data_IF_621920624352
#
_entry.id   IF_621920624352
#
_cell.length_a   1.000
_cell.length_b   1.000
_cell.length_c   1.000
_cell.angle_alpha   90.00
_cell.angle_beta   90.00
_cell.angle_gamma   90.00
#
_symmetry.space_group_name_H-M   'P 1'
#
loop_
_entity.id
_entity.type
_entity.pdbx_description
1 polymer ?
#
# COMPACT_ATOMS: atom_id res chain seq x y z
N UNK A 1 -18.66 7.66 15.67
CA UNK A 1 -18.56 7.19 14.56
C UNK A 1 -17.08 6.70 14.41
N UNK A 2 -16.82 5.58 13.13
CA UNK A 2 -16.02 5.01 12.82
C UNK A 2 -15.53 5.77 11.00
N UNK A 3 -14.45 6.34 11.32
CA UNK A 3 -14.68 6.64 9.26
C UNK A 3 -13.29 6.14 8.75
N UNK A 4 -13.46 6.00 7.49
CA UNK A 4 -11.92 6.06 6.42
C UNK A 4 -12.31 7.49 6.11
N UNK A 5 -11.53 8.22 6.42
CA UNK A 5 -11.05 9.67 6.22
C UNK A 5 -10.28 9.59 4.51
N UNK A 6 -11.43 10.71 3.92
CA UNK A 6 -11.18 10.94 2.53
C UNK A 6 -10.03 12.72 2.27
N UNK A 7 -9.28 12.52 1.76
CA UNK A 7 -8.28 13.66 2.04
C UNK A 7 -8.82 14.55 1.41
N UNK A 8 -9.79 15.55 1.32
CA UNK A 8 -9.52 16.85 0.95
C UNK A 8 -10.27 17.63 2.16
N UNK A 9 -9.94 19.36 2.25
CA UNK A 9 -10.12 20.32 3.40
C UNK A 9 -11.51 20.64 3.72
N UNK A 10 -12.31 20.01 2.67
CA UNK A 10 -13.53 20.08 2.95
C UNK A 10 -14.18 18.89 4.30
N UNK A 11 -13.45 17.58 3.62
CA UNK A 11 -13.69 16.65 4.62
C UNK A 11 -13.33 17.07 6.62
N UNK A 12 -11.72 17.99 6.11
CA UNK A 12 -11.60 17.64 7.70
C UNK A 12 -12.13 18.67 8.41
N UNK A 13 -12.68 19.80 7.47
CA UNK A 13 -13.38 20.41 8.81
C UNK A 13 -15.37 19.99 9.00
N UNK A 14 -15.79 18.65 8.12
CA UNK A 14 -16.88 17.99 8.32
C UNK A 14 -16.20 17.45 9.61
N UNK A 15 -15.31 16.31 9.75
CA UNK A 15 -14.57 15.76 10.65
C UNK A 15 -14.40 16.59 12.29
N UNK A 16 -13.90 17.67 12.01
CA UNK A 16 -13.79 18.59 13.07
C UNK A 16 -15.21 19.40 14.00
N UNK A 17 -16.11 19.38 13.52
CA UNK A 17 -17.39 19.88 13.54
C UNK A 17 -17.52 18.19 14.86
N UNK A 18 -17.77 16.95 14.40
CA UNK A 18 -18.20 16.14 14.85
C UNK A 18 -17.15 16.10 16.43
N UNK A 19 -16.29 16.04 15.91
CA UNK A 19 -15.27 16.17 17.44
C UNK A 19 -15.24 17.53 18.34
N UNK A 20 -15.45 18.49 17.82
CA UNK A 20 -15.53 19.98 18.47
C UNK A 20 -17.23 19.99 19.29
N UNK A 21 -18.27 19.22 18.59
CA UNK A 21 -19.52 18.28 19.29
C UNK A 21 -19.53 17.69 20.66
N UNK A 22 -18.21 16.96 20.42
CA UNK A 22 -17.93 16.01 21.57
C UNK A 22 -18.64 14.30 21.14
N UNK A 23 -18.61 14.42 19.49
CA UNK A 23 -18.92 13.31 18.96
C UNK A 23 -17.72 12.22 19.18
N UNK A 24 -18.47 11.20 19.86
CA UNK A 24 -17.24 9.94 20.11
C UNK A 24 -16.58 9.43 17.98
N UNK A 25 -15.49 9.79 18.16
CA UNK A 25 -14.95 9.49 16.52
C UNK A 25 -13.54 8.89 16.61
N UNK A 26 -13.63 7.99 15.52
CA UNK A 26 -12.20 7.10 15.45
C UNK A 26 -11.75 7.14 14.05
N UNK A 27 -10.87 7.30 13.53
CA UNK A 27 -10.37 7.01 12.51
C UNK A 27 -9.56 5.87 11.47
N UNK A 28 -9.89 5.24 11.04
CA UNK A 28 -9.33 4.00 10.56
C UNK A 28 -8.53 4.19 9.06
N UNK A 29 -7.38 3.71 8.92
CA UNK A 29 -5.74 3.77 8.17
C UNK A 29 -5.23 5.02 7.87
N UNK A 30 -6.34 6.06 7.51
CA UNK A 30 -5.71 7.39 7.77
C UNK A 30 -6.08 8.33 8.64
N UNK A 31 -4.79 9.32 8.73
CA UNK A 31 -4.89 10.60 9.87
C UNK A 31 -5.56 11.33 9.27
N UNK A 32 -6.74 11.75 9.88
CA UNK A 32 -7.09 13.57 10.18
C UNK A 32 -6.10 14.40 10.43
N UNK A 33 -6.09 15.26 9.69
CA UNK A 33 -5.11 16.50 10.05
C UNK A 33 -5.43 17.14 10.82
N UNK A 34 -4.49 17.91 12.00
CA UNK A 34 -5.00 19.01 12.72
C UNK A 34 -5.85 18.80 13.83
N UNK A 35 -6.07 16.94 13.91
CA UNK A 35 -7.04 17.01 14.87
C UNK A 35 -6.56 15.87 16.09
N UNK A 36 -6.85 15.62 17.26
CA UNK A 36 -6.75 14.72 18.52
C UNK A 36 -7.54 13.43 18.00
N UNK A 37 -8.17 12.95 16.86
CA UNK A 37 -9.03 12.37 16.73
C UNK A 37 -8.10 10.83 16.48
N UNK A 38 -8.41 10.05 17.32
CA UNK A 38 -7.36 8.56 17.42
C UNK A 38 -7.08 8.13 16.37
N UNK A 39 -6.65 7.29 15.80
CA UNK A 39 -6.65 6.81 14.81
C UNK A 39 -5.90 5.72 14.34
N UNK A 40 -6.57 4.59 13.71
CA UNK A 40 -6.02 3.13 14.10
C UNK A 40 -5.15 2.49 12.41
N UNK A 41 -3.88 2.54 12.50
CA UNK A 41 -3.44 2.26 11.45
C UNK A 41 -2.35 1.14 11.25
N UNK A 42 -2.23 0.19 10.12
CA UNK A 42 -1.31 -0.41 9.97
C UNK A 42 0.07 -0.07 10.01
N UNK A 43 1.19 -0.11 10.52
CA UNK A 43 2.61 0.20 10.56
C UNK A 43 3.54 -0.42 9.19
N UNK A 44 2.64 0.93 8.09
CA UNK A 44 2.96 0.83 7.10
C UNK A 44 4.80 0.85 6.63
N UNK A 45 5.12 1.72 7.43
CA UNK A 45 6.75 1.35 7.32
C UNK A 45 7.45 -0.15 7.81
N UNK A 46 7.24 -0.49 8.88
CA UNK A 46 7.62 -1.62 9.58
C UNK A 46 7.28 -2.95 8.66
N UNK A 47 5.91 -3.16 8.15
CA UNK A 47 5.52 -4.18 7.10
C UNK A 47 6.23 -4.00 5.89
N UNK A 48 6.51 -3.06 5.39
CA UNK A 48 7.09 -2.75 4.16
C UNK A 48 8.41 -2.92 4.13
N UNK A 49 9.50 -2.83 5.83
CA UNK A 49 10.58 -3.11 5.14
C UNK A 49 10.50 -4.50 5.64
N UNK A 50 9.77 -5.44 6.25
CA UNK A 50 9.96 -7.15 6.36
C UNK A 50 9.75 -7.55 5.17
N UNK A 51 8.47 -6.93 4.68
CA UNK A 51 8.47 -7.23 2.97
C UNK A 51 9.94 -7.25 2.10
N UNK A 52 10.35 -5.84 2.11
CA UNK A 52 11.39 -5.84 1.31
C UNK A 52 12.56 -6.77 1.93
N UNK A 53 12.63 -6.98 3.07
CA UNK A 53 14.04 -8.13 3.77
C UNK A 53 13.68 -9.45 3.54
N UNK A 54 12.32 -9.86 3.75
CA UNK A 54 12.10 -10.65 2.72
C UNK A 54 12.46 -10.96 1.27
N UNK A 55 12.08 -10.29 0.46
CA UNK A 55 12.69 -10.40 -0.66
C UNK A 55 14.60 -10.44 -0.85
N UNK A 56 15.18 -9.81 0.12
CA UNK A 56 16.34 -9.74 0.32
C UNK A 56 16.91 -11.08 0.73
N UNK A 57 16.22 -11.35 1.98
CA UNK A 57 16.67 -12.99 2.00
C UNK A 57 16.47 -14.24 1.43
N UNK A 58 15.58 -14.15 0.13
CA UNK A 58 15.48 -14.63 -0.74
C UNK A 58 16.33 -14.41 -2.42
N UNK A 59 17.11 -13.43 -1.89
CA UNK A 59 18.56 -13.89 -2.60
C UNK A 59 18.74 -12.03 -3.72
N UNK A 60 17.32 -11.38 -3.75
CA UNK A 60 17.13 -10.20 -4.59
C UNK A 60 18.37 -9.32 -4.56
N UNK A 61 18.69 -8.63 -5.10
CA UNK A 61 19.55 -7.45 -4.81
C UNK A 61 19.01 -6.18 -5.35
N UNK A 62 18.25 -6.73 -6.73
CA UNK A 62 17.65 -5.30 -7.76
C UNK A 62 16.01 -5.86 -7.73
N UNK A 63 15.54 -5.33 -6.72
CA UNK A 63 14.32 -5.44 -6.45
C UNK A 63 13.48 -3.58 -6.90
N UNK A 64 12.75 -3.69 -7.30
CA UNK A 64 11.55 -2.44 -8.15
C UNK A 64 10.37 -2.33 -6.97
N UNK A 65 10.17 -1.24 -6.73
CA UNK A 65 8.88 -0.69 -6.19
C UNK A 65 8.01 0.18 -6.91
N UNK A 66 6.73 -0.45 -7.21
CA UNK A 66 5.78 -0.23 -7.88
C UNK A 66 4.29 0.64 -7.31
N UNK A 67 4.20 1.65 -6.96
CA UNK A 67 3.12 2.38 -6.36
C UNK A 67 1.93 3.00 -7.59
N UNK A 68 0.51 3.84 -6.87
CA UNK A 68 -0.04 4.59 -8.30
C UNK A 68 -0.25 5.75 -7.37
N UNK A 69 0.65 6.47 -6.03
CA UNK A 69 0.74 7.77 -5.72
C UNK A 69 1.85 8.06 -4.54
N UNK A 70 2.79 8.49 -4.64
CA UNK A 70 4.32 8.92 -4.03
C UNK A 70 3.96 9.94 -3.04
N UNK A 71 2.69 10.36 -3.37
CA UNK A 71 1.82 11.68 -2.39
C UNK A 71 1.36 11.18 -1.23
N UNK A 72 0.50 9.64 -1.52
CA UNK A 72 -0.32 9.17 -0.37
C UNK A 72 0.53 8.92 0.79
N UNK A 73 0.29 9.20 2.29
CA UNK A 73 1.08 8.93 3.17
C UNK A 73 1.34 7.41 3.17
N UNK A 74 0.49 6.59 3.00
CA UNK A 74 0.80 5.35 3.93
C UNK A 74 1.77 4.67 2.51
N UNK A 75 1.69 5.10 1.15
CA UNK A 75 2.47 4.36 0.36
C UNK A 75 3.88 5.14 0.38
N UNK A 76 3.97 6.25 1.42
CA UNK A 76 5.25 7.22 1.36
C UNK A 76 6.31 6.51 2.25
N UNK A 77 5.15 5.73 3.47
CA UNK A 77 5.89 4.64 4.27
C UNK A 77 6.48 3.64 4.25
N UNK A 78 5.19 2.45 3.10
CA UNK A 78 5.89 1.71 2.54
C UNK A 78 7.13 2.08 1.69
N UNK A 79 7.37 2.78 0.95
CA UNK A 79 8.37 3.14 0.05
C UNK A 79 9.61 3.38 0.95
N UNK A 80 9.55 4.26 1.94
CA UNK A 80 10.34 4.58 2.96
C UNK A 80 11.34 3.11 3.60
N UNK A 81 9.93 1.97 4.07
CA UNK A 81 10.26 0.88 4.78
C UNK A 81 11.22 0.26 3.69
N UNK A 82 11.04 0.24 2.60
CA UNK A 82 11.34 -0.82 1.16
C UNK A 82 12.93 -0.33 1.43
N UNK A 83 13.17 1.04 0.92
CA UNK A 83 14.34 1.98 0.72
C UNK A 83 15.25 1.79 2.04
N UNK A 84 14.58 1.45 3.33
CA UNK A 84 15.36 1.77 4.51
C UNK A 84 16.25 -0.07 4.85
N UNK A 85 15.25 -1.10 4.09
CA UNK A 85 15.94 -2.03 4.38
C UNK A 85 16.69 -2.91 2.24
N UNK A 86 16.60 -1.86 1.48
CA UNK A 86 17.58 -2.28 0.79
C UNK A 86 19.41 -1.41 1.55
N UNK A 87 19.34 -0.08 2.03
CA UNK A 87 20.51 0.43 2.75
C UNK A 87 21.06 -0.12 3.66
N UNK A 88 20.12 -0.69 4.72
CA UNK A 88 20.70 -1.49 5.80
C UNK A 88 21.30 -2.92 4.96
N UNK A 89 20.88 -3.03 4.42
CA UNK A 89 21.63 -4.58 3.69
C UNK A 89 22.92 -3.78 2.50
N UNK A 90 23.25 -2.88 2.62
CA UNK A 90 23.84 -2.39 1.47
C UNK A 90 23.79 -2.73 -0.15
N UNK A 91 22.42 -2.80 -0.38
CA UNK A 91 21.65 -2.52 -1.83
C UNK A 91 21.68 -0.88 -2.14
N UNK A 92 22.12 -0.62 -3.51
CA UNK A 92 21.92 0.65 -3.57
C UNK A 92 20.79 1.11 -4.30
N UNK A 93 19.72 1.66 -3.76
CA UNK A 93 18.32 2.27 -4.62
C UNK A 93 18.69 2.69 -6.27
N UNK A 94 18.36 2.20 -7.26
CA UNK A 94 18.01 2.47 -8.49
C UNK A 94 17.03 3.20 -8.78
N UNK A 95 17.17 4.29 -9.04
CA UNK A 95 16.01 5.21 -9.48
C UNK A 95 15.15 4.77 -11.00
N UNK A 96 15.79 3.69 -11.74
CA UNK A 96 15.00 3.57 -13.04
C UNK A 96 14.03 2.42 -11.98
N UNK A 97 14.39 1.53 -11.23
CA UNK A 97 13.19 0.68 -10.19
C UNK A 97 11.89 1.47 -9.59
N UNK A 98 11.92 2.75 -9.76
CA UNK A 98 10.68 3.09 -8.76
C UNK A 98 9.62 3.86 -10.30
N UNK A 99 8.54 3.01 -9.94
CA UNK A 99 7.35 3.21 -10.92
C UNK A 99 5.83 3.66 -10.24
N UNK A 100 5.55 4.77 -10.75
CA UNK A 100 4.17 5.47 -10.39
C UNK A 100 3.32 5.08 -11.60
N UNK A 101 1.97 4.67 -11.39
CA UNK A 101 1.12 5.03 -12.24
C UNK A 101 0.38 6.58 -11.48
N UNK A 102 0.52 6.98 -12.79
CA UNK A 102 -0.41 8.40 -12.33
C UNK A 102 -1.46 8.54 -12.56
N UNK A 103 -2.05 8.90 -11.49
CA UNK A 103 -2.95 9.51 -10.66
C UNK A 103 -4.76 9.07 -11.55
N UNK A 104 -4.07 10.46 -12.34
CA UNK A 104 -4.91 11.27 -13.44
C UNK A 104 -5.41 10.13 -14.73
N UNK A 105 -4.66 8.84 -14.58
CA UNK A 105 -4.98 8.01 -15.19
C UNK A 105 -5.34 6.84 -14.94
N UNK A 106 -6.13 6.85 -13.66
CA UNK A 106 -6.81 5.41 -13.00
C UNK A 106 -8.28 5.73 -12.85
N UNK A 107 -8.68 4.76 -13.63
CA UNK A 107 -10.07 5.04 -13.25
C UNK A 107 -10.22 5.04 -11.93
N UNK A 108 -11.66 6.01 -11.95
CA UNK A 108 -11.96 6.66 -10.76
C UNK A 108 -12.68 5.06 -9.39
N UNK A 109 -12.64 4.11 -10.69
CA UNK A 109 -12.88 2.75 -9.99
C UNK A 109 -12.06 1.35 -10.61
N UNK A 110 -10.66 1.36 -10.11
CA UNK A 110 -9.69 0.58 -10.70
C UNK A 110 -10.33 -0.87 -10.93
N UNK A 111 -11.49 -1.48 -10.08
CA UNK A 111 -12.34 -2.33 -10.40
C UNK A 111 -13.46 -2.64 -11.68
N UNK A 112 -12.98 -1.61 -12.19
CA UNK A 112 -14.26 -1.49 -13.11
C UNK A 112 -13.57 -2.19 -14.83
N UNK A 113 -14.04 -2.77 -15.72
CA UNK A 113 -14.32 -3.58 -16.77
C UNK A 113 -13.01 -2.77 -17.38
N UNK A 114 -13.41 -1.21 -17.74
CA UNK A 114 -12.02 -0.27 -18.60
C UNK A 114 -11.12 0.24 -17.75
N UNK A 115 -10.26 -0.78 -17.55
CA UNK A 115 -8.60 -1.07 -17.03
C UNK A 115 -7.52 -1.04 -17.98
N UNK A 116 -7.90 -0.75 -19.63
CA UNK A 116 -7.53 -0.79 -20.65
C UNK A 116 -6.15 0.16 -20.69
N UNK A 117 -6.29 1.36 -20.08
CA UNK A 117 -5.55 2.67 -20.29
C UNK A 117 -4.43 1.95 -18.73
N UNK A 118 -4.88 1.37 -17.72
CA UNK A 118 -4.38 0.66 -16.35
C UNK A 118 -3.20 -0.13 -17.10
N UNK A 119 -3.59 -0.96 -17.86
CA UNK A 119 -2.95 -2.40 -18.62
C UNK A 119 -2.07 -1.57 -19.28
N UNK A 120 -2.28 -0.70 -20.47
CA UNK A 120 -1.39 -0.33 -20.99
C UNK A 120 -0.31 0.11 -20.48
N UNK A 121 -0.34 1.10 -18.95
CA UNK A 121 0.51 1.79 -18.61
C UNK A 121 1.95 0.61 -18.23
N UNK A 122 1.17 0.07 -17.11
CA UNK A 122 1.92 -1.19 -16.65
C UNK A 122 2.75 -2.16 -17.27
N UNK A 123 2.26 -2.34 -19.25
CA UNK A 123 2.36 -2.97 -20.06
C UNK A 123 3.66 -2.03 -20.16
N UNK A 124 3.57 -0.84 -21.23
CA UNK A 124 4.59 -0.45 -21.27
C UNK A 124 6.09 -0.25 -20.09
N UNK A 125 5.68 0.22 -19.37
CA UNK A 125 6.26 0.59 -18.10
C UNK A 125 7.23 -1.10 -17.51
N UNK A 126 6.50 -2.16 -17.36
CA UNK A 126 7.25 -3.35 -17.40
C UNK A 126 8.26 -3.70 -18.41
N UNK A 127 7.78 -3.53 -19.97
CA UNK A 127 8.55 -3.76 -20.64
C UNK A 127 10.09 -2.71 -20.84
N UNK A 128 9.69 -1.86 -20.48
CA UNK A 128 11.42 -1.23 -20.26
C UNK A 128 12.09 -1.11 -19.11
N UNK A 129 11.40 -1.77 -18.36
CA UNK A 129 12.03 -2.38 -16.77
C UNK A 129 12.74 -3.68 -17.19
N UNK A 130 11.98 -4.63 -17.92
CA UNK A 130 12.64 -5.44 -18.46
C UNK A 130 13.52 -5.28 -19.50
N UNK A 131 14.08 -4.59 -20.04
CA UNK A 131 14.61 -4.12 -21.12
C UNK A 131 15.95 -3.38 -20.60
N UNK A 132 16.50 -3.09 -19.43
CA UNK A 132 17.24 -2.63 -18.58
C UNK A 132 18.31 -3.98 -18.27
N UNK A 133 19.35 -3.28 -18.61
CA UNK A 133 21.04 -4.37 -18.46
C UNK A 133 21.07 -4.71 -17.10
N UNK A 134 20.47 -3.79 -16.42
CA UNK A 134 20.75 -4.41 -14.74
C UNK A 134 19.27 -5.07 -14.49
N UNK A 135 18.15 -5.44 -15.11
CA UNK A 135 17.21 -5.57 -14.94
C UNK A 135 16.83 -6.14 -13.33
N UNK A 136 15.33 -5.62 -12.71
CA UNK A 136 14.85 -6.17 -11.57
C UNK A 136 14.61 -7.54 -11.45
N UNK A 137 14.83 -8.47 -10.42
CA UNK A 137 14.33 -9.81 -10.27
C UNK A 137 13.78 -10.01 -9.51
N UNK A 138 12.82 -9.14 -8.77
CA UNK A 138 11.86 -8.91 -8.25
C UNK A 138 10.91 -7.59 -7.93
N UNK A 139 10.17 -7.25 -7.90
CA UNK A 139 8.72 -6.30 -8.14
C UNK A 139 7.88 -5.78 -6.61
N UNK A 140 7.99 -5.35 -5.93
CA UNK A 140 7.42 -5.11 -4.36
C UNK A 140 6.25 -3.88 -4.99
N UNK A 141 5.18 -4.29 -5.17
CA UNK A 141 3.85 -3.62 -5.34
C UNK A 141 3.26 -2.65 -4.26
N UNK A 142 2.88 -1.76 -4.39
CA UNK A 142 2.76 -1.42 -2.50
C UNK A 142 1.35 -1.43 -2.57
N UNK A 143 0.56 -1.85 -3.27
CA UNK A 143 -0.91 -2.90 -2.62
C UNK A 143 -0.73 -3.92 -3.96
N UNK A 144 -2.31 -4.98 -3.55
CA UNK A 144 -2.32 -6.56 -3.91
C UNK A 144 -2.65 -6.00 -5.58
N UNK A 145 -3.83 -4.87 -5.86
CA UNK A 145 -4.38 -4.62 -7.33
C UNK A 145 -3.00 -4.24 -8.25
N UNK A 146 -2.57 -3.45 -8.02
CA UNK A 146 -0.79 -3.61 -8.94
C UNK A 146 -0.06 -4.86 -9.25
N UNK A 147 -0.19 -5.45 -8.35
CA UNK A 147 0.38 -6.50 -8.15
C UNK A 147 -0.39 -7.84 -9.28
N UNK A 148 -1.40 -7.69 -8.95
CA UNK A 148 -2.41 -8.20 -9.87
C UNK A 148 -2.19 -8.15 -11.45
N UNK A 149 -2.41 -6.33 -11.49
CA UNK A 149 -1.64 -5.86 -12.96
C UNK A 149 -0.67 -6.38 -13.65
N UNK A 150 0.33 -6.33 -12.64
CA UNK A 150 1.80 -6.64 -13.10
C UNK A 150 1.71 -8.43 -13.58
N UNK A 151 1.30 -9.06 -12.70
CA UNK A 151 1.01 -10.32 -13.17
C UNK A 151 0.46 -10.34 -14.21
N UNK A 152 -0.63 -9.98 -14.64
CA UNK A 152 -1.47 -10.04 -16.01
C UNK A 152 -0.44 -9.86 -17.06
N UNK A 153 0.17 -8.63 -16.89
CA UNK A 153 0.82 -8.31 -18.06
C UNK A 153 2.39 -9.30 -18.40
N UNK A 154 2.87 -9.52 -17.43
CA UNK A 154 4.24 -10.04 -17.69
C UNK A 154 3.96 -11.33 -18.25
N UNK A 155 2.50 -12.14 -17.95
CA UNK A 155 2.07 -12.91 -18.94
C UNK A 155 2.14 -12.29 -20.47
N UNK A 156 1.71 -11.82 -20.94
CA UNK A 156 1.56 -10.97 -22.29
C UNK A 156 2.81 -10.92 -22.25
N UNK A 157 3.40 -10.50 -22.00
CA UNK A 157 5.37 -10.61 -22.03
C UNK A 157 6.03 -11.55 -22.24
N UNK A 158 5.32 -12.57 -21.72
CA UNK A 158 5.92 -13.61 -21.75
C UNK A 158 7.42 -14.06 -20.70
N UNK A 159 7.06 -13.07 -19.47
CA UNK A 159 7.87 -13.19 -18.26
C UNK A 159 7.42 -14.33 -17.80
N UNK A 160 7.94 -15.14 -16.91
CA UNK A 160 7.54 -15.74 -15.86
C UNK A 160 7.67 -15.42 -14.57
N UNK A 161 6.78 -15.73 -13.86
CA UNK A 161 6.66 -15.59 -12.78
C UNK A 161 6.61 -16.79 -11.56
N UNK A 162 7.55 -17.46 -10.66
CA UNK A 162 8.34 -16.25 -9.98
C UNK A 162 9.80 -16.59 -10.58
N UNK A 163 10.11 -16.99 -11.62
CA UNK A 163 11.60 -17.69 -12.43
C UNK A 163 12.26 -16.04 -12.96
N UNK A 164 11.84 -15.62 -13.66
CA UNK A 164 12.02 -14.62 -14.41
C UNK A 164 11.76 -13.43 -13.35
N UNK A 165 10.83 -13.40 -12.67
CA UNK A 165 10.28 -12.00 -11.67
C UNK A 165 9.51 -12.24 -10.52
N UNK A 166 9.86 -12.06 -9.67
CA UNK A 166 9.33 -12.51 -8.40
C UNK A 166 8.26 -11.20 -8.14
N UNK A 167 6.81 -11.47 -7.75
CA UNK A 167 6.27 -10.31 -7.64
C UNK A 167 5.70 -10.50 -5.90
N UNK A 168 5.25 -9.10 -5.49
CA UNK A 168 4.98 -9.32 -4.50
C UNK A 168 3.97 -8.14 -3.95
N UNK A 169 2.94 -8.50 -2.71
CA UNK A 169 2.18 -7.25 -2.37
C UNK A 169 1.42 -6.84 -1.08
N UNK A 170 0.72 -5.71 -1.51
CA UNK A 170 0.07 -5.18 0.26
C UNK A 170 -0.96 -4.85 0.46
N UNK A 171 -1.73 -5.38 1.30
CA UNK A 171 -2.98 -6.03 2.21
C UNK A 171 -3.59 -7.14 2.04
N UNK A 172 -3.21 -8.36 1.10
CA UNK A 172 -3.61 -9.61 1.60
C UNK A 172 -4.92 -9.72 1.01
N UNK A 173 -5.61 -9.04 0.31
CA UNK A 173 -7.03 -9.09 -0.55
C UNK A 173 -7.36 -10.76 -0.95
N UNK A 174 -8.72 -10.96 -0.34
CA UNK A 174 -9.10 -11.74 -1.42
C UNK A 174 -8.58 -12.49 -2.62
N UNK A 175 -7.86 -11.55 -3.56
CA UNK A 175 -7.83 -11.71 -4.89
C UNK A 175 -6.04 -12.84 -5.11
N UNK A 176 -5.13 -12.59 -3.66
CA UNK A 176 -4.19 -12.82 -4.22
C UNK A 176 -4.33 -14.51 -3.95
N UNK A 177 -5.12 -15.15 -3.72
CA UNK A 177 -5.39 -16.33 -3.84
C UNK A 177 -6.20 -17.07 -4.91
N UNK A 178 -6.54 -16.60 -5.71
CA UNK A 178 -7.42 -16.46 -6.70
C UNK A 178 -6.43 -15.95 -8.02
N UNK A 179 -5.06 -15.01 -8.26
CA UNK A 179 -4.31 -14.75 -9.23
C UNK A 179 -4.00 -16.13 -10.09
N UNK A 180 -3.18 -16.24 -11.06
CA UNK A 180 -2.81 -17.11 -11.79
C UNK A 180 -1.15 -18.04 -11.16
N UNK A 181 -0.77 -17.10 -10.64
CA UNK A 181 0.59 -17.54 -9.88
C UNK A 181 -0.42 -16.83 -8.34
N UNK A 182 -0.43 -17.30 -7.24
CA UNK A 182 -0.88 -17.03 -6.01
C UNK A 182 0.18 -15.81 -5.21
N UNK A 183 -0.32 -14.64 -5.20
CA UNK A 183 0.17 -13.62 -4.26
C UNK A 183 0.88 -13.70 -3.15
N UNK A 184 2.38 -13.47 -2.82
CA UNK A 184 2.87 -13.28 -1.49
C UNK A 184 2.51 -11.92 -1.35
N UNK A 185 2.04 -11.76 0.15
CA UNK A 185 1.62 -10.33 0.14
C UNK A 185 1.55 -10.09 1.82
N UNK A 186 1.70 -8.63 2.51
CA UNK A 186 1.72 -7.96 3.44
C UNK A 186 0.30 -8.11 3.73
N UNK A 187 0.01 -8.81 5.17
CA UNK A 187 -1.50 -9.01 5.46
C UNK A 187 -1.52 -8.01 6.12
N UNK A 188 -2.69 -7.31 6.41
CA UNK A 188 -3.41 -6.06 7.12
C UNK A 188 -4.01 -6.79 8.04
N UNK A 189 -3.97 -6.34 9.59
CA UNK A 189 -4.97 -7.13 10.39
C UNK A 189 -6.33 -6.64 10.50
N UNK A 190 -7.00 -6.61 9.65
CA UNK A 190 -8.25 -5.43 9.45
C UNK A 190 -9.08 -5.96 11.04
N UNK A 191 -9.20 -7.15 11.02
CA UNK A 191 -10.13 -7.58 12.50
C UNK A 191 -9.74 -7.07 13.62
N UNK A 192 -8.32 -7.30 14.42
CA UNK A 192 -7.37 -6.22 15.01
C UNK A 192 -7.84 -5.24 14.98
N UNK A 193 -7.81 -3.96 13.98
CA UNK A 193 -7.92 -2.80 13.56
C UNK A 193 -9.13 -2.14 13.96
N UNK A 194 -10.76 -3.48 12.91
CA UNK A 194 -12.01 -3.23 13.47
C UNK A 194 -12.34 -3.23 15.22
N UNK A 195 -11.79 -4.35 15.69
CA UNK A 195 -12.15 -4.61 17.17
C UNK A 195 -11.45 -3.36 18.30
N UNK A 196 -10.18 -2.73 17.64
CA UNK A 196 -9.59 -1.53 18.75
C UNK A 196 -10.52 -0.02 18.53
N UNK A 197 -10.60 -0.43 16.97
CA UNK A 197 -12.14 0.88 16.75
C UNK A 197 -13.02 0.95 17.33
N UNK A 198 -13.52 -0.45 17.53
CA UNK A 198 -15.12 -0.58 18.68
C UNK A 198 -14.44 -0.36 20.17
N UNK A 199 -13.65 -0.76 20.66
CA UNK A 199 -12.95 -0.46 21.77
C UNK A 199 -12.92 0.84 22.03
N UNK A 200 -12.25 2.02 21.25
CA UNK A 200 -11.89 3.11 21.32
C UNK A 200 -13.48 3.83 21.07
N UNK A 201 -13.97 3.60 20.67
CA UNK A 201 -15.50 4.12 20.34
C UNK A 201 -16.04 3.84 21.59
N UNK A 202 -16.05 2.62 22.68
CA UNK A 202 -17.01 2.33 24.06
C UNK A 202 -16.43 3.12 24.54
N UNK A 203 -15.03 3.68 25.06
CA UNK A 203 -14.03 4.21 25.94
C UNK A 203 -14.35 5.60 25.60
N UNK A 204 -14.55 6.00 24.61
CA UNK A 204 -14.97 8.21 24.40
C UNK A 204 -16.36 7.83 25.00
N UNK A 205 -17.74 7.09 24.48
CA UNK A 205 -18.77 6.92 24.81
C UNK A 205 -18.59 6.56 26.73
N UNK A 206 -18.21 6.21 26.89
CA UNK A 206 -18.21 6.44 28.34
C UNK A 206 -17.21 7.65 29.45
N UNK A 207 -16.43 8.46 28.65
CA UNK A 207 -16.04 9.87 28.78
C UNK A 207 -14.10 9.41 29.18
N UNK A 208 -13.77 8.17 28.64
CA UNK A 208 -12.42 7.38 28.96
C UNK A 208 -11.78 8.40 28.23
N UNK A 209 -10.34 9.01 28.75
CA UNK A 209 -9.31 9.13 27.52
C UNK A 209 -9.07 7.98 26.70
N UNK A 210 -8.22 8.18 25.42
CA UNK A 210 -7.58 7.39 23.95
C UNK A 210 -6.92 7.84 23.89
N UNK A 211 -5.38 7.26 23.67
CA UNK A 211 -4.47 7.72 22.97
C UNK A 211 -4.73 7.98 21.42
N UNK A 212 -4.29 8.88 20.98
CA UNK A 212 -4.42 9.88 19.51
C UNK A 212 -3.94 8.64 18.61
N UNK A 213 -2.92 7.51 18.64
CA UNK A 213 -2.68 7.09 17.26
C UNK A 213 -2.62 5.01 17.61
N UNK A 214 -3.02 4.38 17.14
CA UNK A 214 -2.54 2.85 17.49
C UNK A 214 -1.81 2.27 15.80
N UNK A 215 -1.24 1.36 16.18
CA UNK A 215 -0.24 0.94 15.04
C UNK A 215 -0.26 -0.78 15.25
N UNK A 216 -0.79 -1.57 14.08
CA UNK A 216 -0.60 -3.33 13.63
C UNK A 216 0.02 -3.55 12.71
#
# INVERSE_FOLDING_TARGET
IICYPIESYENVSYYSQFFLNGTPLVAVDKTIPYNYIPCIKTDNYRCAYKMAQYLINKGHTRISFYTHNFKDENEKLRFKGYLNALIDNNITPCADYFLEIDKDSLPQNMMSENSSEVHSIIHKQLEHLMSLAEKPTAIFCAFDLIAAYVQQEASTLGISIPDDLSVVGFDNLYLCDHLQVPLTSVAQDFTAMGNKAIELISKQIAGESVESSYLF
#
